data_IF_794200541116
#
_entry.id   IF_794200541116
#
_cell.length_a   1.000
_cell.length_b   1.000
_cell.length_c   1.000
_cell.angle_alpha   90.00
_cell.angle_beta   90.00
_cell.angle_gamma   90.00
#
_symmetry.space_group_name_H-M   'P 1'
#
loop_
_entity.id
_entity.type
_entity.pdbx_description
1 polymer ?
#
# COMPACT_ATOMS: atom_id res chain seq x y z
N UNK A 1 13.84 -23.49 -10.97
CA UNK A 1 14.44 -22.64 -11.94
C UNK A 1 13.74 -21.21 -11.18
N UNK A 2 14.57 -20.18 -11.01
CA UNK A 2 13.92 -18.89 -10.89
C UNK A 2 14.11 -18.24 -11.80
N UNK A 3 13.27 -17.65 -12.41
CA UNK A 3 13.05 -17.08 -13.93
C UNK A 3 13.33 -15.46 -13.09
N UNK A 4 14.64 -14.59 -13.56
CA UNK A 4 14.74 -13.27 -13.79
C UNK A 4 13.28 -12.56 -14.46
N UNK A 5 12.39 -11.84 -13.50
CA UNK A 5 10.82 -11.18 -14.14
C UNK A 5 11.63 -9.95 -14.52
N UNK A 6 12.14 -9.03 -14.33
CA UNK A 6 12.43 -7.68 -14.71
C UNK A 6 13.70 -7.63 -16.00
N UNK A 7 13.50 -7.84 -17.04
CA UNK A 7 14.05 -7.17 -18.35
C UNK A 7 14.41 -5.78 -17.68
N UNK A 8 16.21 -5.87 -18.27
CA UNK A 8 16.65 -4.57 -18.12
C UNK A 8 16.35 -3.78 -19.50
N UNK A 9 15.46 -2.47 -19.70
CA UNK A 9 15.35 -2.04 -20.80
C UNK A 9 16.81 -1.04 -20.68
N UNK A 10 17.83 -1.20 -21.54
CA UNK A 10 18.98 0.03 -21.62
C UNK A 10 18.36 1.08 -22.75
N UNK A 11 18.17 1.86 -22.77
CA UNK A 11 18.23 2.93 -23.19
C UNK A 11 19.34 4.20 -23.13
N UNK A 12 20.56 3.61 -24.03
CA UNK A 12 21.34 4.49 -24.49
C UNK A 12 21.55 5.98 -25.49
N UNK A 13 21.06 7.04 -24.26
CA UNK A 13 21.76 8.37 -25.47
C UNK A 13 22.63 9.26 -24.39
N UNK A 14 23.79 9.21 -25.01
CA UNK A 14 25.09 10.73 -24.53
C UNK A 14 24.07 12.05 -25.39
N UNK A 15 24.45 12.77 -24.49
CA UNK A 15 24.37 14.13 -24.96
C UNK A 15 24.91 14.50 -23.76
N UNK A 16 25.91 15.54 -24.05
CA UNK A 16 26.95 16.17 -23.22
C UNK A 16 26.59 17.78 -23.00
N UNK A 17 26.10 17.75 -21.90
CA UNK A 17 25.46 19.56 -21.77
C UNK A 17 26.29 19.66 -20.36
N UNK A 18 26.42 20.63 -20.00
CA UNK A 18 27.32 21.05 -18.67
C UNK A 18 25.55 21.32 -17.70
N UNK A 19 25.59 20.34 -16.70
CA UNK A 19 24.25 19.88 -16.05
C UNK A 19 24.81 20.00 -14.89
N UNK A 20 24.31 20.85 -13.88
CA UNK A 20 23.91 20.67 -12.77
C UNK A 20 23.45 19.29 -12.30
N UNK A 21 23.94 18.23 -12.32
CA UNK A 21 23.36 17.22 -11.93
C UNK A 21 22.14 17.05 -10.95
N UNK A 22 21.10 17.20 -11.05
CA UNK A 22 20.05 17.50 -10.41
C UNK A 22 19.99 16.00 -9.97
N UNK A 23 19.98 15.45 -8.81
CA UNK A 23 20.36 14.43 -8.11
C UNK A 23 18.99 13.44 -8.30
N UNK A 24 18.88 12.65 -8.92
CA UNK A 24 18.31 11.88 -9.58
C UNK A 24 17.85 10.96 -8.23
N UNK A 25 16.10 10.86 -8.43
CA UNK A 25 15.57 10.28 -7.22
C UNK A 25 15.68 8.88 -7.04
N UNK A 26 16.06 8.27 -5.89
CA UNK A 26 16.46 6.94 -5.72
C UNK A 26 15.59 6.29 -4.52
N UNK A 27 15.36 5.48 -3.85
CA UNK A 27 14.32 4.35 -3.29
C UNK A 27 14.76 2.82 -2.76
N UNK A 28 14.39 2.85 -1.95
CA UNK A 28 15.00 1.32 -1.87
C UNK A 28 13.78 0.46 -2.82
N UNK A 29 14.14 -0.68 -3.50
CA UNK A 29 13.23 -1.22 -4.26
C UNK A 29 12.83 -2.15 -3.27
N UNK A 30 10.85 -2.62 -3.46
CA UNK A 30 10.09 -3.61 -2.52
C UNK A 30 9.45 -4.11 -3.75
N UNK A 31 9.00 -5.26 -2.74
CA UNK A 31 7.81 -5.93 -3.82
C UNK A 31 6.55 -6.25 -2.69
N UNK A 32 5.22 -6.11 -3.30
CA UNK A 32 4.33 -5.92 -1.93
C UNK A 32 2.97 -7.35 -3.06
N UNK A 33 2.69 -8.21 -2.61
CA UNK A 33 1.83 -9.03 -3.09
C UNK A 33 0.64 -9.44 -2.27
N UNK A 34 -0.38 -9.46 -3.02
CA UNK A 34 -1.29 -10.54 -2.15
C UNK A 34 -1.70 -11.88 -3.26
N UNK A 35 -3.04 -12.23 -2.73
CA UNK A 35 -3.03 -13.83 -3.73
C UNK A 35 -3.41 -13.65 -5.16
N UNK A 36 -3.70 -12.69 -5.18
CA UNK A 36 -4.44 -12.14 -6.95
C UNK A 36 -3.48 -11.42 -7.75
N UNK A 37 -2.55 -10.10 -6.95
CA UNK A 37 -1.61 -9.44 -8.23
C UNK A 37 -0.66 -9.14 -6.90
N UNK A 38 0.65 -8.20 -8.11
CA UNK A 38 1.47 -7.94 -7.68
C UNK A 38 1.84 -6.75 -7.55
N UNK A 39 2.71 -5.77 -6.49
CA UNK A 39 2.93 -3.99 -6.79
C UNK A 39 4.55 -4.46 -6.87
N UNK A 40 5.20 -3.50 -7.63
CA UNK A 40 7.03 -3.76 -7.51
C UNK A 40 7.43 -2.31 -7.58
N UNK A 41 8.26 -2.21 -6.40
CA UNK A 41 8.66 -0.54 -6.45
C UNK A 41 10.10 -0.90 -6.96
N UNK A 42 10.38 0.42 -7.92
CA UNK A 42 11.79 0.14 -8.89
C UNK A 42 12.74 1.42 -8.26
N UNK A 43 13.67 1.12 -7.52
CA UNK A 43 14.76 2.20 -7.33
C UNK A 43 14.60 3.72 -7.77
N UNK A 44 14.10 3.85 -8.64
CA UNK A 44 13.93 4.84 -9.60
C UNK A 44 12.11 5.69 -9.10
N UNK A 45 11.77 5.20 -8.20
CA UNK A 45 10.53 5.63 -7.86
C UNK A 45 9.42 5.38 -8.42
N UNK A 46 9.47 4.48 -9.61
CA UNK A 46 8.43 3.82 -10.09
C UNK A 46 7.56 2.65 -9.65
N UNK A 47 5.89 2.54 -10.02
CA UNK A 47 5.61 1.65 -9.25
C UNK A 47 4.92 0.45 -10.57
N UNK A 48 5.14 -0.82 -10.36
CA UNK A 48 5.03 -1.45 -11.89
C UNK A 48 3.99 -2.77 -11.22
N UNK A 49 3.30 -3.22 -11.91
CA UNK A 49 1.83 -4.29 -11.40
C UNK A 49 1.47 -5.20 -12.60
N UNK A 50 1.49 -6.27 -11.53
CA UNK A 50 0.22 -7.27 -12.69
C UNK A 50 -0.47 -8.48 -12.44
N UNK A 51 -0.79 -9.25 -13.04
CA UNK A 51 -1.47 -9.85 -11.66
C UNK A 51 -3.67 -10.01 -12.35
N UNK A 52 -4.42 -10.45 -11.36
CA UNK A 52 -5.68 -9.79 -11.51
C UNK A 52 -5.72 -8.39 -11.41
N UNK A 53 -6.71 -7.56 -12.42
CA UNK A 53 -7.55 -6.48 -12.13
C UNK A 53 -8.52 -5.99 -12.19
N UNK A 54 -9.62 -6.96 -11.50
CA UNK A 54 -11.29 -6.83 -11.91
C UNK A 54 -11.49 -5.67 -11.11
N UNK A 55 -10.90 -5.25 -10.16
CA UNK A 55 -11.20 -4.03 -9.15
C UNK A 55 -10.51 -2.84 -9.34
N UNK A 56 -9.55 -3.13 -10.42
CA UNK A 56 -8.59 -1.63 -10.95
C UNK A 56 -7.21 -1.56 -9.83
N UNK A 57 -7.18 -2.45 -9.15
CA UNK A 57 -5.52 -3.08 -8.44
C UNK A 57 -4.11 -2.68 -9.15
N UNK A 58 -4.31 -2.59 -10.25
CA UNK A 58 -2.87 -2.41 -11.09
C UNK A 58 -2.83 -1.10 -11.46
N UNK A 59 -3.92 -0.01 -11.20
CA UNK A 59 -3.75 1.31 -11.25
C UNK A 59 -3.38 1.46 -12.83
N UNK A 60 -3.97 0.92 -13.75
CA UNK A 60 -3.56 1.18 -15.29
C UNK A 60 -4.63 2.34 -15.53
N UNK A 61 -5.64 2.46 -14.90
CA UNK A 61 -7.23 3.35 -15.89
C UNK A 61 -8.12 2.23 -16.48
N UNK A 62 -8.01 1.13 -16.31
CA UNK A 62 -8.59 -0.41 -17.02
C UNK A 62 -9.01 -1.29 -15.67
N UNK A 63 -9.68 -2.05 -15.98
CA UNK A 63 -9.54 -3.49 -14.99
C UNK A 63 -9.49 -4.64 -15.50
N UNK A 64 -8.80 -4.53 -16.48
CA UNK A 64 -8.00 -5.58 -17.45
C UNK A 64 -6.90 -6.41 -16.63
N UNK A 65 -6.90 -7.46 -16.91
CA UNK A 65 -5.73 -7.81 -16.37
C UNK A 65 -4.55 -8.19 -16.83
N UNK A 66 -3.28 -7.84 -16.32
CA UNK A 66 -1.97 -8.20 -16.80
C UNK A 66 -1.55 -9.01 -16.72
N UNK A 67 -0.37 -10.16 -18.09
CA UNK A 67 0.27 -11.19 -17.36
C UNK A 67 1.65 -10.90 -17.36
N UNK A 68 1.95 -9.53 -17.24
CA UNK A 68 3.81 -9.14 -17.64
C UNK A 68 3.68 -7.72 -17.07
N UNK A 69 4.90 -7.28 -16.44
CA UNK A 69 4.64 -6.23 -14.94
C UNK A 69 3.85 -5.00 -16.11
N UNK A 70 3.06 -4.07 -15.62
CA UNK A 70 2.68 -2.43 -16.63
C UNK A 70 3.25 -1.63 -15.56
N UNK A 71 3.65 -0.40 -15.64
CA UNK A 71 3.61 0.88 -15.14
C UNK A 71 2.56 1.25 -14.31
N UNK A 72 1.89 1.85 -13.55
CA UNK A 72 1.02 2.27 -12.54
C UNK A 72 1.33 3.94 -13.08
N UNK A 73 -0.04 4.40 -13.35
CA UNK A 73 -0.48 5.79 -13.75
C UNK A 73 -0.57 6.75 -12.52
N UNK A 74 0.51 7.87 -12.71
CA UNK A 74 0.21 9.21 -11.82
C UNK A 74 0.89 8.89 -10.79
N UNK A 75 1.77 8.02 -10.56
CA UNK A 75 2.44 8.01 -9.63
C UNK A 75 4.27 8.51 -9.44
N UNK A 76 4.58 9.30 -9.14
CA UNK A 76 5.99 9.67 -9.03
C UNK A 76 6.95 9.47 -8.38
N UNK A 77 7.80 9.18 -7.61
CA UNK A 77 8.37 9.34 -6.20
C UNK A 77 8.38 8.76 -5.51
N UNK A 78 7.49 7.54 -5.60
CA UNK A 78 7.24 6.33 -4.53
C UNK A 78 8.36 5.82 -3.62
N UNK A 79 7.89 5.89 -2.26
CA UNK A 79 9.06 5.22 -1.34
C UNK A 79 8.37 3.97 -0.73
N UNK A 80 7.50 4.00 -1.03
CA UNK A 80 6.46 2.42 0.08
C UNK A 80 5.31 2.33 -1.33
N UNK A 81 4.86 0.79 -0.87
CA UNK A 81 4.07 0.26 -1.78
C UNK A 81 3.29 -0.72 -1.12
N UNK A 82 1.79 -1.01 -1.31
CA UNK A 82 0.80 -1.87 -0.34
C UNK A 82 0.21 -2.68 -0.89
N UNK A 83 0.29 -3.81 -1.38
CA UNK A 83 -0.94 -4.68 -2.32
C UNK A 83 -1.52 -5.55 -1.16
N UNK A 84 -3.16 -5.37 -0.97
CA UNK A 84 -3.70 -6.02 0.16
C UNK A 84 -5.24 -6.35 -0.12
N UNK A 85 -5.52 -7.27 -0.20
CA UNK A 85 -7.19 -6.99 -0.76
C UNK A 85 -7.30 -6.52 -1.84
N UNK A 86 -8.50 -5.75 -2.19
CA UNK A 86 -8.68 -5.20 -3.89
C UNK A 86 -7.92 -4.11 -4.35
N UNK A 87 -7.13 -3.13 -3.06
CA UNK A 87 -6.97 -2.03 -3.01
C UNK A 87 -5.20 -1.90 -2.70
N UNK A 88 -4.89 -1.35 -3.37
CA UNK A 88 -3.36 -0.66 -3.34
C UNK A 88 -3.11 0.95 -2.81
N UNK A 89 -1.87 0.34 -2.25
CA UNK A 89 -1.07 1.90 -1.85
C UNK A 89 0.02 2.19 -2.27
N UNK A 90 0.19 3.42 -1.99
CA UNK A 90 1.89 3.82 -2.15
C UNK A 90 1.72 5.46 -0.99
N UNK A 91 3.19 5.42 -0.98
CA UNK A 91 3.82 6.44 -0.16
C UNK A 91 4.41 7.13 -1.19
N UNK A 92 4.33 8.39 -1.28
CA UNK A 92 5.89 9.28 -2.18
C UNK A 92 6.35 9.68 -1.49
N UNK A 93 7.40 10.53 -2.01
CA UNK A 93 8.73 11.29 -1.02
C UNK A 93 8.47 12.81 -0.34
N UNK A 94 7.05 12.85 -0.74
CA UNK A 94 6.84 14.31 0.12
C UNK A 94 5.72 13.74 1.48
N UNK A 95 5.23 11.93 1.35
CA UNK A 95 4.79 11.71 2.81
C UNK A 95 3.20 11.73 2.12
N UNK A 96 2.81 11.59 1.06
CA UNK A 96 1.60 11.57 0.55
C UNK A 96 1.26 10.52 0.58
N UNK A 97 -0.05 9.97 1.01
CA UNK A 97 -0.50 8.58 0.73
C UNK A 97 -1.40 8.75 -0.38
N UNK A 98 -0.94 7.42 -1.39
CA UNK A 98 -2.41 7.15 -2.81
C UNK A 98 -2.71 5.83 -2.35
N UNK A 99 -4.11 6.14 -2.61
CA UNK A 99 -4.47 4.60 -2.93
C UNK A 99 -5.29 4.61 -4.58
N UNK A 100 -5.61 2.67 -4.91
CA UNK A 100 -6.58 2.48 -5.64
C UNK A 100 -7.12 1.27 -5.98
N UNK A 101 -8.49 0.84 -6.79
CA UNK A 101 -8.80 -0.04 -6.71
C UNK A 101 -9.96 0.06 -5.96
N UNK A 102 -11.00 -1.31 -5.81
CA UNK A 102 -12.22 -1.06 -5.48
C UNK A 102 -12.45 -2.53 -4.06
N UNK A 103 -12.99 -2.08 -3.69
CA UNK A 103 -13.31 -3.22 -2.36
C UNK A 103 -14.79 -4.49 -3.39
N UNK A 104 -14.09 -5.54 -3.73
CA UNK A 104 -15.01 -6.72 -3.68
C UNK A 104 -16.61 -6.78 -2.96
N UNK A 105 -17.18 -6.76 -3.55
CA UNK A 105 -19.07 -6.42 -3.35
C UNK A 105 -18.88 -8.12 -2.85
N UNK A 106 -19.42 -8.37 -1.80
CA UNK A 106 -20.24 -10.03 -1.94
C UNK A 106 -21.44 -10.53 -2.42
N UNK A 107 -22.16 -9.25 -2.68
CA UNK A 107 -23.49 -9.53 -3.24
C UNK A 107 -23.68 -9.60 -4.62
N UNK A 108 -22.60 -9.00 -5.49
CA UNK A 108 -22.20 -8.91 -7.17
C UNK A 108 -21.81 -10.02 -8.07
N UNK A 109 -22.36 -10.95 -8.36
CA UNK A 109 -21.78 -11.49 -9.57
C UNK A 109 -22.51 -10.47 -10.75
N UNK A 110 -22.37 -9.65 -10.79
CA UNK A 110 -22.49 -8.44 -11.73
C UNK A 110 -20.74 -8.13 -12.17
N UNK A 111 -20.59 -7.61 -13.56
CA UNK A 111 -19.50 -7.06 -13.72
C UNK A 111 -19.47 -5.49 -13.58
N UNK A 112 -18.67 -5.34 -12.41
CA UNK A 112 -18.23 -3.96 -11.92
C UNK A 112 -17.66 -3.59 -12.71
N UNK A 113 -18.32 -2.65 -13.56
CA UNK A 113 -17.67 -1.37 -14.23
C UNK A 113 -17.00 -0.28 -13.94
N UNK A 114 -15.59 -0.71 -13.86
CA UNK A 114 -14.88 0.29 -12.91
C UNK A 114 -15.56 1.98 -13.60
N UNK A 115 -14.92 2.96 -13.09
CA UNK A 115 -14.61 4.14 -13.75
C UNK A 115 -13.10 4.07 -13.70
N UNK A 116 -12.64 5.01 -14.94
CA UNK A 116 -11.10 5.15 -14.79
C UNK A 116 -10.24 5.92 -13.90
N UNK A 117 -11.25 6.42 -13.23
CA UNK A 117 -10.89 7.07 -11.73
C UNK A 117 -10.69 5.74 -11.03
N UNK A 118 -11.50 4.84 -10.64
CA UNK A 118 -11.42 3.86 -9.37
C UNK A 118 -9.98 3.18 -9.84
N UNK A 119 -9.80 3.46 -11.16
CA UNK A 119 -8.61 2.43 -11.77
C UNK A 119 -6.99 2.83 -11.76
N UNK A 120 -7.47 4.24 -11.41
CA UNK A 120 -6.07 5.32 -11.08
C UNK A 120 -5.84 5.37 -9.88
N UNK A 121 -4.71 5.59 -9.32
CA UNK A 121 -4.34 6.43 -7.98
C UNK A 121 -4.72 7.29 -7.66
N UNK A 122 -5.25 7.47 -6.53
CA UNK A 122 -5.50 9.01 -6.16
C UNK A 122 -4.99 9.46 -4.95
N UNK A 123 -4.73 10.88 -4.68
CA UNK A 123 -4.12 11.36 -3.60
C UNK A 123 -4.97 11.42 -2.23
N UNK A 124 -4.90 10.95 -0.73
CA UNK A 124 -5.58 11.30 0.38
C UNK A 124 -4.89 12.63 0.89
N UNK A 125 -5.65 13.60 0.87
CA UNK A 125 -5.31 14.95 1.30
C UNK A 125 -5.59 15.24 2.74
N UNK A 126 -5.71 14.55 3.85
CA UNK A 126 -6.23 14.46 4.98
C UNK A 126 -5.06 14.03 6.04
N UNK A 127 -4.23 13.30 5.47
CA UNK A 127 -3.08 12.83 5.87
C UNK A 127 -1.57 13.41 4.83
N UNK A 128 -0.47 13.71 5.83
CA UNK A 128 0.79 13.98 4.97
C UNK A 128 1.79 13.18 6.02
N UNK A 129 3.25 13.47 5.57
CA UNK A 129 4.00 13.05 6.40
C UNK A 129 4.36 11.78 6.79
N UNK A 130 3.53 11.05 5.90
CA UNK A 130 3.86 9.40 6.03
C UNK A 130 4.95 9.02 5.64
N UNK A 131 5.15 7.55 5.94
CA UNK A 131 6.60 6.97 5.98
C UNK A 131 6.48 5.33 5.35
N UNK A 132 5.45 4.79 6.42
CA UNK A 132 4.71 3.47 5.42
C UNK A 132 3.31 3.34 5.94
N UNK A 133 3.16 2.85 4.87
CA UNK A 133 1.39 2.11 5.55
C UNK A 133 1.25 0.62 4.84
N UNK A 134 0.34 -0.19 5.98
CA UNK A 134 0.03 -1.25 5.74
C UNK A 134 -1.73 -1.40 5.51
N UNK A 135 -2.24 -2.30 5.49
CA UNK A 135 -4.01 -2.52 5.26
C UNK A 135 -4.27 -4.03 5.34
N UNK A 136 -5.34 -3.95 6.19
CA UNK A 136 -5.62 -5.51 6.18
C UNK A 136 -7.10 -5.77 5.01
N UNK A 137 -6.96 -4.81 4.06
CA UNK A 137 -8.02 -4.48 3.05
C UNK A 137 -9.12 -3.55 2.40
N UNK A 138 -9.90 -3.82 3.85
CA UNK A 138 -10.86 -2.90 4.30
C UNK A 138 -10.17 -1.93 5.25
N UNK A 139 -9.66 -2.09 6.02
CA UNK A 139 -9.21 -0.34 6.89
C UNK A 139 -7.45 -0.49 6.56
N UNK A 140 -6.69 0.73 6.70
CA UNK A 140 -5.40 0.86 6.60
C UNK A 140 -4.36 1.77 8.02
N UNK A 141 -3.78 1.66 7.99
CA UNK A 141 -2.59 1.93 9.06
C UNK A 141 -1.37 2.91 8.46
N UNK A 142 -1.31 3.87 8.44
CA UNK A 142 0.11 5.10 8.07
C UNK A 142 0.54 5.05 9.29
N UNK A 143 1.97 5.09 8.69
CA UNK A 143 3.00 5.32 9.75
C UNK A 143 3.87 6.90 9.49
N UNK A 144 3.62 7.70 10.31
CA UNK A 144 4.10 9.06 9.79
C UNK A 144 5.78 8.64 10.49
N UNK A 145 6.55 9.90 9.74
CA UNK A 145 7.85 9.85 10.14
C UNK A 145 8.18 10.46 11.51
N UNK A 146 6.73 10.94 12.25
CA UNK A 146 7.39 11.18 13.53
C UNK A 146 6.96 9.87 14.63
N UNK A 147 6.88 8.90 13.81
CA UNK A 147 6.95 7.76 15.13
C UNK A 147 4.75 7.56 15.49
N UNK A 148 4.17 8.40 14.80
CA UNK A 148 2.98 8.27 15.31
C UNK A 148 2.09 7.78 14.32
N UNK A 149 1.21 6.38 14.64
CA UNK A 149 0.22 5.76 13.58
C UNK A 149 -1.05 6.24 13.39
N UNK A 150 -1.05 6.10 12.68
CA UNK A 150 -2.94 6.83 12.05
C UNK A 150 -3.89 5.90 10.99
N UNK A 151 -4.81 5.60 11.74
CA UNK A 151 -5.85 4.52 10.85
C UNK A 151 -6.79 5.04 10.32
N UNK A 152 -7.03 4.50 9.00
CA UNK A 152 -8.71 4.96 8.65
C UNK A 152 -9.57 3.58 7.40
N UNK A 153 -10.88 4.25 7.02
CA UNK A 153 -11.03 3.07 6.44
C UNK A 153 -10.95 3.24 4.61
N UNK A 154 -10.30 1.97 3.82
CA UNK A 154 -10.31 2.33 2.59
C UNK A 154 -11.51 2.77 2.28
N UNK A 155 -12.82 3.11 2.37
CA UNK A 155 -14.19 3.01 1.68
C UNK A 155 -14.09 4.68 2.25
N UNK A 156 -13.78 5.25 2.98
CA UNK A 156 -13.54 6.84 3.61
C UNK A 156 -12.00 7.08 3.49
N UNK A 157 -11.29 7.12 2.85
CA UNK A 157 -9.84 7.74 3.33
C UNK A 157 -9.41 8.74 3.87
N UNK A 158 -10.63 10.17 3.22
CA UNK A 158 -10.32 11.02 3.98
C UNK A 158 -10.66 11.15 5.44
N UNK A 159 -11.29 10.13 6.07
CA UNK A 159 -11.50 10.16 7.21
C UNK A 159 -10.43 9.76 7.80
N UNK A 160 -9.76 10.16 8.26
CA UNK A 160 -8.19 9.27 9.28
C UNK A 160 -7.94 9.89 11.03
N UNK A 161 -7.50 8.74 11.81
CA UNK A 161 -7.98 9.26 12.72
C UNK A 161 -6.19 8.61 13.78
N UNK A 162 -5.78 9.04 14.53
CA UNK A 162 -4.85 8.86 15.30
C UNK A 162 -5.17 7.57 16.26
N UNK A 163 -4.02 6.80 16.03
CA UNK A 163 -4.24 5.59 17.48
C UNK A 163 -3.67 6.28 18.44
N UNK A 164 -4.27 6.27 19.75
CA UNK A 164 -3.96 6.59 20.75
C UNK A 164 -3.04 5.69 21.38
N UNK A 165 -2.13 6.41 22.44
CA UNK A 165 -0.90 5.26 22.85
C UNK A 165 0.01 4.92 22.19
N UNK A 166 0.01 4.79 21.05
CA UNK A 166 1.70 5.05 20.67
C UNK A 166 2.24 5.84 19.98
N UNK A 167 3.28 5.57 20.31
CA UNK A 167 4.31 6.99 19.67
C UNK A 167 6.08 6.10 19.56
N UNK A 168 6.73 6.49 19.06
CA UNK A 168 7.94 6.21 18.67
C UNK A 168 7.82 4.93 17.59
N UNK A 169 7.12 4.84 17.01
CA UNK A 169 6.60 3.37 16.00
C UNK A 169 7.38 4.02 14.81
N UNK A 170 8.45 2.41 14.70
CA UNK A 170 9.27 2.28 13.83
C UNK A 170 8.81 1.29 12.45
N UNK A 171 7.83 0.33 12.69
CA UNK A 171 7.45 -0.24 11.73
C UNK A 171 5.85 -0.95 12.39
N UNK A 172 4.62 -0.77 11.08
CA UNK A 172 3.44 -1.40 11.35
C UNK A 172 2.91 -2.75 10.30
N UNK A 173 2.43 -3.59 10.92
CA UNK A 173 1.49 -4.51 10.46
C UNK A 173 0.48 -4.49 10.28
N UNK A 174 -0.65 -4.98 9.41
CA UNK A 174 -1.74 -5.73 9.66
C UNK A 174 -2.16 -6.76 9.07
N UNK A 175 -3.10 -7.48 10.15
CA UNK A 175 -3.45 -8.46 9.45
C UNK A 175 -4.95 -8.45 9.61
N UNK A 176 -5.23 -9.42 7.97
CA UNK A 176 -7.03 -9.54 7.71
C UNK A 176 -7.73 -10.70 8.65
N UNK A 177 -8.68 -10.90 9.02
CA UNK A 177 -9.54 -12.02 9.81
C UNK A 177 -10.29 -12.16 8.88
N UNK A 178 -10.41 -13.29 8.83
CA UNK A 178 -10.92 -14.45 7.70
C UNK A 178 -12.71 -14.41 8.07
N UNK A 179 -13.30 -14.43 7.21
CA UNK A 179 -14.91 -14.42 7.43
C UNK A 179 -15.53 -13.25 7.94
N UNK A 180 -14.65 -12.08 8.23
CA UNK A 180 -15.49 -10.79 8.64
C UNK A 180 -14.60 -9.55 8.12
N UNK A 181 -14.80 -9.27 7.05
CA UNK A 181 -14.23 -8.01 6.37
C UNK A 181 -13.80 -6.61 7.08
N UNK A 182 -14.85 -6.50 8.34
CA UNK A 182 -15.08 -5.62 8.99
C UNK A 182 -14.33 -5.71 10.23
N UNK A 183 -13.09 -6.93 10.32
CA UNK A 183 -12.34 -7.01 11.53
C UNK A 183 -11.08 -7.06 11.26
N UNK A 184 -10.42 -6.24 11.66
CA UNK A 184 -8.68 -6.59 11.55
C UNK A 184 -7.82 -6.88 13.07
N UNK A 185 -6.26 -7.44 12.99
CA UNK A 185 -6.04 -6.85 13.71
C UNK A 185 -4.28 -6.39 13.62
N UNK A 186 -3.78 -6.04 14.03
CA UNK A 186 -2.18 -4.94 14.25
C UNK A 186 -1.60 -5.02 14.71
N UNK A 187 -0.19 -4.88 14.77
CA UNK A 187 1.06 -4.81 15.32
C UNK A 187 2.02 -3.84 15.13
N UNK A 188 2.57 -3.21 16.25
CA UNK A 188 3.89 -1.69 15.99
C UNK A 188 4.42 -2.27 16.40
N UNK A 189 5.71 -2.03 16.26
CA UNK A 189 7.19 -2.05 16.82
C UNK A 189 7.50 -0.39 16.76
N UNK A 190 7.95 -0.41 18.43
CA UNK A 190 8.36 0.78 18.68
C UNK A 190 10.12 0.36 18.37
N UNK A 191 10.79 2.22 18.80
CA UNK A 191 11.88 1.99 18.78
C UNK A 191 12.89 1.33 19.80
N UNK A 192 12.03 1.31 20.82
CA UNK A 192 12.50 0.39 22.15
C UNK A 192 12.66 -1.12 22.11
N UNK A 193 11.96 -1.60 20.87
CA UNK A 193 12.01 -3.15 20.75
C UNK A 193 10.21 -3.83 21.03
N UNK A 194 9.74 -2.64 21.78
CA UNK A 194 8.71 -2.86 22.35
C UNK A 194 7.46 -3.99 20.72
N UNK A 195 6.63 -4.60 21.43
CA UNK A 195 5.50 -4.88 20.59
C UNK A 195 4.16 -4.56 20.73
N UNK A 196 3.38 -3.92 20.02
CA UNK A 196 2.08 -3.34 20.76
C UNK A 196 1.28 -4.26 19.64
N UNK A 197 -0.10 -4.53 20.11
CA UNK A 197 -0.83 -5.30 19.34
C UNK A 197 -2.08 -4.79 19.71
N UNK A 198 -3.29 -4.71 18.82
CA UNK A 198 -4.47 -4.52 19.03
C UNK A 198 -5.43 -4.90 18.16
N UNK A 199 -7.19 -4.96 18.27
CA UNK A 199 -7.73 -5.34 17.58
C UNK A 199 -8.26 -6.78 17.54
N UNK A 200 -8.84 -7.58 16.57
CA UNK A 200 -9.21 -9.11 16.73
C UNK A 200 -8.23 -10.05 17.21
N UNK A 201 -8.82 -9.90 18.19
CA UNK A 201 -7.48 -11.42 18.66
C UNK A 201 -7.85 -13.26 18.91
N UNK A 202 -9.24 -13.23 18.27
CA UNK A 202 -10.38 -14.50 18.13
C UNK A 202 -9.15 -15.65 18.15
N UNK A 203 -8.11 -15.70 16.79
CA UNK A 203 -7.36 -16.75 16.31
C UNK A 203 -5.95 -16.63 17.61
N UNK A 204 -5.89 -15.84 18.35
CA UNK A 204 -4.69 -15.59 19.41
C UNK A 204 -3.58 -14.89 18.38
N UNK A 205 -3.96 -14.14 17.31
CA UNK A 205 -2.46 -13.49 16.42
C UNK A 205 -1.59 -12.11 17.03
N UNK A 206 -2.24 -11.94 18.47
CA UNK A 206 -2.13 -10.83 18.83
C UNK A 206 -0.73 -11.35 20.29
N UNK A 207 -0.59 -12.90 20.61
CA UNK A 207 0.40 -13.44 21.47
C UNK A 207 -0.38 -13.05 22.72
N UNK A 208 -1.75 -12.92 22.90
CA UNK A 208 -1.90 -12.63 24.44
C UNK A 208 -3.71 -13.63 24.58
N UNK A 209 -3.80 -14.41 25.53
CA UNK A 209 -5.27 -15.06 25.77
C UNK A 209 -6.51 -13.48 25.76
N UNK A 210 -5.88 -12.47 25.73
CA UNK A 210 -7.37 -11.72 26.10
C UNK A 210 -7.59 -11.08 24.61
N UNK A 211 -9.05 -10.84 24.50
CA UNK A 211 -9.25 -9.71 23.33
C UNK A 211 -8.67 -8.98 23.14
N UNK A 212 -8.12 -8.21 22.06
CA UNK A 212 -7.12 -7.17 21.97
C UNK A 212 -8.68 -6.06 22.23
N UNK A 213 -8.27 -4.87 22.24
CA UNK A 213 -9.26 -3.48 22.72
C UNK A 213 -8.99 -3.30 21.23
N UNK A 214 -9.78 -2.70 20.88
CA UNK A 214 -9.61 -1.49 19.39
C UNK A 214 -9.42 -0.19 20.25
N UNK A 215 -7.99 0.16 20.14
CA UNK A 215 -7.08 1.12 20.33
C UNK A 215 -7.39 2.10 19.14
#
# INVERSE_FOLDING_TARGET
>A
MLKKVIGVILATSMLLSSNVLAEEFSTKPMVSTNEDYTLALKSDGTVWAWGENKYGSLGIGTSQDSLYPVQTKGLKDVVCVNAKGDYSMAVDSEGYVWYWGKERSETADEFIKLSADEATPKRINAINNVKEVDSSGTYALALKKDGTVWKFDNRTPDLVQKVDGLCDIEQIQMGKVYGDSNKYFAMALDKDGNVWGWGNNKDYCLGTTEDGTDL
#
